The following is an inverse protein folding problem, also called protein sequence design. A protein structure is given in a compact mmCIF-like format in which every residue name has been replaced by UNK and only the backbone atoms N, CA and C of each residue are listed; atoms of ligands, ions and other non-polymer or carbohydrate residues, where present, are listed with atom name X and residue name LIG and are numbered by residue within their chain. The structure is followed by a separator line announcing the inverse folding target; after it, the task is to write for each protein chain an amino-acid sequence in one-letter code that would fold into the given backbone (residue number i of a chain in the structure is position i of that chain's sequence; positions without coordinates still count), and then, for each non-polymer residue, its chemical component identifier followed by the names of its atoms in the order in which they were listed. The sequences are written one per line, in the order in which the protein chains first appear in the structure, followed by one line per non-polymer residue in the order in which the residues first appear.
data_IF_674579205959
#
_entry.id   IF_674579205959
#
_cell.length_a   1.000
_cell.length_b   1.000
_cell.length_c   1.000
_cell.angle_alpha   90.00
_cell.angle_beta   90.00
_cell.angle_gamma   90.00
#
_symmetry.space_group_name_H-M   'P 1'
#
loop_
_entity.id
_entity.type
_entity.pdbx_description
1 polymer ?
#
# COMPACT_ATOMS: atom_id res chain seq x y z
N UNK A 1 -11.39 -2.95 8.67
CA UNK A 1 -11.35 -1.39 8.39
C UNK A 1 -12.57 -0.78 8.12
N UNK A 2 -13.17 0.29 9.16
CA UNK A 2 -14.14 0.61 9.06
C UNK A 2 -14.38 2.07 8.11
N UNK A 3 -13.64 2.60 7.34
CA UNK A 3 -13.29 3.28 6.65
C UNK A 3 -12.06 3.13 5.12
N UNK A 4 -12.04 3.57 4.79
CA UNK A 4 -11.12 3.89 3.25
C UNK A 4 -9.79 4.56 3.97
N UNK A 5 -8.65 4.19 3.73
CA UNK A 5 -7.04 4.65 4.26
C UNK A 5 -6.24 4.76 2.88
N UNK A 6 -4.98 5.44 3.39
CA UNK A 6 -4.21 5.34 2.46
C UNK A 6 -3.21 4.17 2.33
N UNK A 7 -2.15 4.00 1.72
CA UNK A 7 -1.02 2.70 1.51
C UNK A 7 0.03 3.48 2.94
N UNK A 8 -0.26 5.07 2.95
CA UNK A 8 0.60 5.64 3.99
C UNK A 8 0.04 5.11 5.41
N UNK A 9 -1.22 5.30 5.17
CA UNK A 9 -1.63 5.02 6.53
C UNK A 9 -2.03 3.22 6.76
N UNK A 10 -2.31 2.83 6.00
CA UNK A 10 -1.58 1.21 6.30
C UNK A 10 -0.17 0.39 6.63
N UNK A 11 0.80 1.20 5.85
CA UNK A 11 2.14 1.00 6.22
C UNK A 11 2.37 1.51 7.88
N UNK A 12 1.77 2.83 8.23
CA UNK A 12 2.30 3.15 9.58
C UNK A 12 1.53 2.16 10.47
N UNK A 13 -0.02 1.56 10.41
CA UNK A 13 -0.67 0.85 10.95
C UNK A 13 -0.09 -0.68 11.69
N UNK A 14 0.94 -1.30 10.50
CA UNK A 14 1.78 -2.50 10.20
C UNK A 14 2.89 -2.40 10.81
N UNK A 15 3.70 -1.44 11.07
CA UNK A 15 4.56 -0.72 11.72
C UNK A 15 6.02 -0.99 10.34
N UNK A 16 5.67 -0.53 9.34
CA UNK A 16 6.37 -0.65 8.00
C UNK A 16 6.78 0.45 7.40
N UNK A 17 7.71 1.00 7.53
CA UNK A 17 8.92 1.88 7.02
C UNK A 17 8.40 2.48 5.68
N UNK A 18 8.11 3.90 5.55
CA UNK A 18 7.62 4.31 3.94
C UNK A 18 8.93 4.47 3.21
N UNK A 19 9.63 4.28 3.44
CA UNK A 19 11.31 4.12 3.09
C UNK A 19 12.21 2.91 2.36
N UNK A 20 10.84 1.44 3.00
CA UNK A 20 10.74 0.01 2.59
C UNK A 20 10.35 0.06 1.34
N UNK A 21 9.02 0.73 0.93
CA UNK A 21 8.05 0.59 0.04
C UNK A 21 8.43 1.34 -1.28
N UNK A 22 8.34 1.11 -2.39
CA UNK A 22 8.39 1.86 -3.67
C UNK A 22 6.66 1.98 -4.14
N UNK A 23 6.23 1.52 -4.42
CA UNK A 23 4.90 1.55 -4.48
C UNK A 23 3.48 0.02 -3.79
N UNK A 24 2.43 0.31 -4.26
CA UNK A 24 1.40 -0.74 -3.67
C UNK A 24 1.05 -1.67 -4.98
N UNK A 25 0.61 -2.80 -4.78
CA UNK A 25 -0.36 -3.37 -4.97
C UNK A 25 -1.94 -3.16 -4.79
N UNK A 26 -2.65 -2.60 -5.09
CA UNK A 26 -4.09 -3.09 -4.70
C UNK A 26 -4.56 -3.71 -6.63
N UNK A 27 -5.38 -4.74 -5.98
CA UNK A 27 -6.21 -5.36 -6.58
C UNK A 27 -5.46 -5.94 -7.94
N UNK A 28 -4.13 -6.41 -7.85
CA UNK A 28 -3.04 -6.17 -9.23
C UNK A 28 -3.43 -5.17 -9.92
N UNK A 29 -3.21 -3.91 -9.74
CA UNK A 29 -2.87 -3.08 -10.32
C UNK A 29 -1.81 -2.20 -9.11
N UNK A 30 -0.62 -1.16 -9.93
CA UNK A 30 0.19 -1.04 -9.39
C UNK A 30 -0.23 1.15 -8.86
N UNK A 31 -0.41 1.25 -7.87
CA UNK A 31 -0.58 2.07 -7.05
C UNK A 31 0.17 2.81 -5.94
N UNK A 32 -0.02 4.46 -6.12
CA UNK A 32 0.79 4.85 -5.21
C UNK A 32 0.53 4.81 -3.88
N UNK A 33 1.47 5.38 -2.98
CA UNK A 33 0.90 4.90 -1.40
C UNK A 33 -0.18 6.22 -0.75
N UNK A 34 -0.51 7.22 -1.85
CA UNK A 34 -1.72 8.14 -1.50
C UNK A 34 -2.72 7.56 -1.92
N UNK A 35 -2.84 6.35 -2.56
CA UNK A 35 -4.33 5.66 -2.96
C UNK A 35 -5.29 5.18 -1.72
N UNK A 36 -6.27 5.17 -2.22
CA UNK A 36 -7.18 4.95 -1.27
C UNK A 36 -7.75 3.83 -1.44
N UNK A 37 -7.19 2.66 -0.36
CA UNK A 37 -7.53 1.41 0.18
C UNK A 37 -8.87 1.38 0.75
N UNK A 38 -9.66 0.47 -0.25
CA UNK A 38 -11.71 0.31 1.03
C UNK A 38 -11.26 -0.81 1.50
N UNK A 39 -12.26 -1.45 2.58
CA UNK A 39 -12.09 -2.76 3.11
C UNK A 39 -12.83 -3.34 1.71
N UNK A 40 -11.66 -4.32 1.71
CA UNK A 40 -11.74 -5.77 0.72
C UNK A 40 -11.33 -5.66 -0.14
N UNK A 41 -10.37 -4.69 -0.54
CA UNK A 41 -8.97 -4.45 -1.38
C UNK A 41 -8.06 -5.38 -1.23
N UNK A 42 -7.53 -6.37 -2.17
CA UNK A 42 -5.96 -6.36 -2.16
C UNK A 42 -5.00 -5.96 -1.91
N UNK A 43 -4.43 -5.60 -0.82
CA UNK A 43 -3.02 -5.14 -0.85
C UNK A 43 -1.86 -5.93 -0.47
N UNK A 44 -0.68 -5.43 -1.22
CA UNK A 44 0.45 -5.80 -1.29
C UNK A 44 1.38 -4.56 -1.11
N UNK A 45 2.77 -4.23 0.04
CA UNK A 45 3.51 -3.52 -0.06
C UNK A 45 5.10 -3.93 -1.06
N UNK A 46 5.09 -3.19 -1.95
CA UNK A 46 6.59 -3.55 -2.43
C UNK A 46 7.65 -2.81 -2.47
N UNK A 47 8.56 -3.49 -1.99
CA UNK A 47 10.30 -2.72 -1.69
C UNK A 47 11.09 -1.77 -2.93
N UNK A 48 11.40 -1.34 -2.58
CA UNK A 48 12.49 -0.34 -3.55
C UNK A 48 13.32 -1.77 -4.38
N UNK A 49 13.40 -1.29 -5.68
CA UNK A 49 13.88 -2.12 -6.68
C UNK A 49 13.57 -3.46 -7.52
N UNK A 50 12.08 -3.55 -6.60
CA UNK A 50 11.61 -4.71 -7.95
C UNK A 50 11.32 -4.58 -8.96
N UNK A 51 11.65 -5.11 -9.95
CA UNK A 51 10.87 -4.67 -11.27
C UNK A 51 9.34 -4.48 -11.90
N UNK A 52 8.81 -3.82 -11.74
CA UNK A 52 7.88 -4.16 -12.41
C UNK A 52 7.52 -4.02 -13.73
#
# INVERSE_FOLDING_TARGET
LETAITGTELANKLGISLADIEVIFVNGFVQSLAEKIVPGDRVAFVPPGCPG
#
